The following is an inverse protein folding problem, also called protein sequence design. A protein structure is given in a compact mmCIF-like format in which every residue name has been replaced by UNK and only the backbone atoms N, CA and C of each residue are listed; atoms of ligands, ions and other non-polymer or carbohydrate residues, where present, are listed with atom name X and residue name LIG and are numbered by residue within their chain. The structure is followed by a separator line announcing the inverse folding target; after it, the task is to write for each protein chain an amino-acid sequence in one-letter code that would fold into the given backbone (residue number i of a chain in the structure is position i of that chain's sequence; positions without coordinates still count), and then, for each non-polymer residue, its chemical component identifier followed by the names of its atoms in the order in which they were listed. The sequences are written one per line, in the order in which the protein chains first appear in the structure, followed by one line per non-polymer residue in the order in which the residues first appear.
data_IF_132165864659
#
_entry.id   IF_132165864659
#
_cell.length_a   1.000
_cell.length_b   1.000
_cell.length_c   1.000
_cell.angle_alpha   90.00
_cell.angle_beta   90.00
_cell.angle_gamma   90.00
#
_symmetry.space_group_name_H-M   'P 1'
#
loop_
_entity.id
_entity.type
_entity.pdbx_description
1 polymer ?
#
# COMPACT_ATOMS: atom_id res chain seq x y z
N UNK A 1 -1.37 -14.19 4.73
CA UNK A 1 -1.44 -12.87 6.01
C UNK A 1 -1.84 -13.43 7.19
N UNK A 2 -2.46 -15.02 7.85
CA UNK A 2 -3.59 -15.70 8.29
C UNK A 2 -1.78 -15.79 9.76
N UNK A 3 -1.34 -15.99 9.91
CA UNK A 3 0.02 -16.13 10.52
C UNK A 3 0.77 -14.81 10.55
N UNK A 4 0.64 -14.04 9.96
CA UNK A 4 1.28 -12.57 10.18
C UNK A 4 0.25 -12.14 11.16
N UNK A 5 -1.08 -11.90 11.13
CA UNK A 5 -1.88 -11.81 12.08
C UNK A 5 -1.96 -12.37 14.00
N UNK A 6 -1.70 -13.61 13.41
CA UNK A 6 -1.59 -14.28 14.59
C UNK A 6 0.44 -14.14 15.49
N UNK A 7 0.79 -13.30 14.70
CA UNK A 7 2.41 -12.79 15.19
C UNK A 7 2.11 -11.31 15.50
N UNK A 8 1.14 -10.82 14.72
CA UNK A 8 0.67 -9.32 15.30
C UNK A 8 -0.41 -9.25 17.30
N UNK A 9 -1.03 -10.11 16.60
CA UNK A 9 -1.95 -10.32 17.80
C UNK A 9 -1.10 -10.94 19.50
N UNK A 10 -0.12 -11.73 18.91
CA UNK A 10 0.79 -12.47 20.27
C UNK A 10 1.53 -11.13 21.03
N UNK A 11 1.77 -10.34 19.78
CA UNK A 11 2.93 -9.67 20.25
C UNK A 11 1.87 -8.03 19.83
N UNK A 12 1.11 -7.75 20.34
CA UNK A 12 0.09 -6.43 20.63
C UNK A 12 0.43 -5.48 19.72
N UNK A 13 1.01 -5.53 18.42
CA UNK A 13 1.03 -4.71 17.28
C UNK A 13 -0.18 -4.86 16.52
N UNK A 14 -0.60 -3.29 16.83
CA UNK A 14 -2.05 -2.53 16.27
C UNK A 14 -2.43 -3.13 14.75
N UNK A 15 -3.31 -4.44 14.70
CA UNK A 15 -3.74 -4.91 13.61
C UNK A 15 -5.53 -4.83 13.71
N UNK A 16 -6.41 -4.87 12.20
CA UNK A 16 -7.45 -5.48 12.40
C UNK A 16 -7.71 -6.94 13.42
N UNK A 17 -8.75 -7.19 14.41
CA UNK A 17 -9.04 -8.03 14.64
C UNK A 17 -9.21 -9.19 13.38
N UNK A 18 -8.81 -10.45 13.08
CA UNK A 18 -9.08 -11.47 12.35
C UNK A 18 -9.78 -12.65 12.64
N UNK A 19 -10.61 -13.77 11.47
CA UNK A 19 -10.63 -14.78 11.75
C UNK A 19 -10.49 -15.69 10.72
N UNK A 20 -9.58 -16.49 10.98
CA UNK A 20 -9.11 -17.44 9.61
C UNK A 20 -10.30 -18.56 8.99
N UNK A 21 -10.94 -18.35 8.72
CA UNK A 21 -11.90 -19.28 8.06
C UNK A 21 -11.94 -20.29 6.57
N UNK A 22 -12.72 -21.53 6.76
CA UNK A 22 -13.02 -22.70 5.41
C UNK A 22 -14.33 -22.22 5.18
N UNK A 23 -15.11 -21.95 6.13
CA UNK A 23 -16.70 -21.93 5.90
C UNK A 23 -17.19 -21.47 6.69
N UNK A 24 -18.06 -20.70 6.31
CA UNK A 24 -19.03 -19.84 7.45
C UNK A 24 -19.54 -20.53 8.96
N UNK A 25 -19.58 -21.78 9.19
CA UNK A 25 -19.40 -22.26 10.19
C UNK A 25 -18.50 -22.14 11.35
N UNK A 26 -17.42 -21.94 10.81
CA UNK A 26 -15.80 -21.22 11.46
C UNK A 26 -16.41 -20.03 12.45
N UNK A 27 -17.74 -19.09 11.67
CA UNK A 27 -18.30 -17.85 12.26
C UNK A 27 -19.23 -18.11 13.05
N UNK A 28 -19.53 -19.62 13.94
CA UNK A 28 -20.93 -19.80 14.66
C UNK A 28 -20.39 -19.45 16.00
N UNK A 29 -21.54 -18.39 16.21
CA UNK A 29 -21.07 -18.19 18.06
C UNK A 29 -19.84 -16.71 17.99
N UNK A 30 -19.83 -16.32 16.82
CA UNK A 30 -18.80 -14.99 16.77
C UNK A 30 -19.69 -13.84 16.53
N UNK A 31 -19.61 -12.67 17.14
CA UNK A 31 -20.19 -11.30 16.86
C UNK A 31 -18.89 -10.47 15.99
N UNK A 32 -19.65 -10.38 14.90
CA UNK A 32 -18.95 -9.98 13.64
C UNK A 32 -18.90 -7.79 13.96
N UNK A 33 -18.24 -7.66 14.09
CA UNK A 33 -18.26 -5.75 14.20
C UNK A 33 -18.20 -5.25 13.12
N UNK A 34 -19.39 -4.67 12.27
CA UNK A 34 -19.25 -4.10 10.80
C UNK A 34 -18.97 -2.93 11.08
N UNK A 35 -18.23 -2.19 9.69
CA UNK A 35 -17.77 -3.10 8.30
C UNK A 35 -16.80 -4.11 8.44
N UNK A 36 -16.99 -5.23 7.54
CA UNK A 36 -15.70 -6.35 7.92
C UNK A 36 -15.01 -6.27 6.28
N UNK A 37 -13.70 -6.98 6.35
CA UNK A 37 -13.53 -7.25 4.91
C UNK A 37 -13.19 -8.79 4.82
N UNK A 38 -13.66 -9.62 4.01
CA UNK A 38 -13.46 -10.21 3.43
C UNK A 38 -12.32 -10.73 2.55
N UNK A 39 -11.27 -11.86 2.63
CA UNK A 39 -10.50 -11.40 1.44
C UNK A 39 -9.51 -12.99 1.50
N UNK A 40 -8.80 -13.42 0.29
CA UNK A 40 -7.82 -14.84 0.34
C UNK A 40 -6.71 -14.69 1.24
N UNK A 41 -6.10 -15.80 2.09
CA UNK A 41 -5.10 -15.37 2.50
C UNK A 41 -3.82 -15.26 1.75
N UNK A 42 -3.80 -16.12 0.67
CA UNK A 42 -2.25 -15.45 -0.31
C UNK A 42 -3.17 -14.77 -1.61
N UNK A 43 -3.05 -13.79 -1.85
CA UNK A 43 -3.22 -13.33 -2.83
C UNK A 43 -2.67 -11.86 -2.31
N UNK A 44 -2.74 -11.35 -3.85
CA UNK A 44 -2.11 -9.68 -3.76
C UNK A 44 -2.67 -8.71 -4.86
N UNK A 45 -2.33 -7.41 -5.11
CA UNK A 45 -3.07 -7.01 -5.50
C UNK A 45 -5.30 -6.82 -5.36
N UNK A 46 -5.36 -6.68 -4.56
CA UNK A 46 -6.63 -6.43 -4.05
C UNK A 46 -7.70 -6.91 -4.79
N UNK A 47 -7.19 -8.63 -5.49
CA UNK A 47 -7.91 -9.21 -5.65
C UNK A 47 -9.07 -10.10 -4.59
N UNK A 48 -9.92 -10.55 -4.98
CA UNK A 48 -11.22 -11.34 -3.92
C UNK A 48 -11.01 -10.49 -2.65
N UNK A 49 -10.73 -9.59 -2.53
CA UNK A 49 -11.12 -8.48 -1.38
C UNK A 49 -12.81 -8.12 -1.86
N UNK A 50 -13.74 -8.17 -0.48
CA UNK A 50 -14.99 -7.86 -0.85
C UNK A 50 -15.16 -7.19 0.56
N UNK A 51 -15.53 -5.70 0.48
CA UNK A 51 -16.29 -4.92 2.12
C UNK A 51 -17.81 -5.01 1.91
N UNK A 52 -18.42 -5.85 3.27
CA UNK A 52 -19.38 -5.71 3.94
C UNK A 52 -19.45 -4.99 5.05
N UNK A 53 -21.22 -3.94 4.83
CA UNK A 53 -21.62 -3.29 5.59
C UNK A 53 -22.40 -4.03 6.68
N UNK A 54 -23.18 -5.20 6.59
CA UNK A 54 -23.59 -5.99 7.47
C UNK A 54 -23.23 -7.68 7.07
N UNK A 55 -24.35 -8.47 7.78
CA UNK A 55 -24.24 -10.03 7.01
C UNK A 55 -24.86 -10.35 5.76
N UNK A 56 -25.30 -9.26 4.85
CA UNK A 56 -25.66 -9.55 3.77
C UNK A 56 -24.70 -10.14 2.68
N UNK A 57 -24.57 -11.28 2.34
CA UNK A 57 -23.51 -11.51 1.34
C UNK A 57 -22.11 -12.11 1.85
N UNK A 58 -22.33 -12.01 3.09
CA UNK A 58 -21.09 -12.92 3.76
C UNK A 58 -20.68 -14.06 3.39
N UNK A 59 -21.43 -15.44 3.22
CA UNK A 59 -20.96 -16.24 2.28
C UNK A 59 -20.89 -16.33 1.12
N UNK A 60 -21.17 -15.66 0.02
CA UNK A 60 -20.80 -15.42 -0.85
C UNK A 60 -19.82 -14.88 -1.18
N UNK A 61 -18.91 -13.76 -0.29
CA UNK A 61 -17.82 -13.35 -0.11
C UNK A 61 -16.87 -14.18 0.36
N UNK A 62 -16.60 -15.36 1.58
CA UNK A 62 -16.16 -16.22 2.24
C UNK A 62 -15.87 -17.09 0.58
N UNK A 63 -16.76 -17.93 -0.30
CA UNK A 63 -16.60 -18.06 -1.59
C UNK A 63 -16.29 -18.07 -2.18
N UNK A 64 -16.02 -16.79 -2.40
CA UNK A 64 -15.23 -16.09 -3.54
C UNK A 64 -13.50 -15.62 -3.13
N UNK A 65 -13.88 -15.26 -2.04
CA UNK A 65 -12.19 -15.38 -1.52
C UNK A 65 -11.66 -16.47 -1.78
N UNK A 66 -11.93 -17.49 -1.08
CA UNK A 66 -11.74 -19.07 -1.45
C UNK A 66 -11.58 -19.39 -3.10
N UNK A 67 -12.27 -18.94 -3.90
CA UNK A 67 -12.21 -19.24 -5.21
C UNK A 67 -10.90 -18.58 -5.71
N UNK A 68 -10.92 -17.34 -5.29
CA UNK A 68 -8.79 -16.17 -5.42
C UNK A 68 -8.18 -17.35 -5.25
N UNK A 69 -8.48 -17.79 -3.76
CA UNK A 69 -6.84 -18.18 -3.23
C UNK A 69 -6.32 -19.61 -3.81
N UNK A 70 -5.31 -19.61 -3.47
CA UNK A 70 -4.47 -21.54 -3.87
C UNK A 70 -4.95 -22.06 -2.82
N UNK A 71 -4.51 -21.69 -1.29
CA UNK A 71 -5.08 -22.57 -0.11
C UNK A 71 -6.95 -22.28 0.36
N UNK A 72 -8.00 -22.21 -0.68
CA UNK A 72 -9.28 -22.17 -0.56
C UNK A 72 -9.11 -21.90 0.94
N UNK A 73 -8.47 -20.90 1.25
CA UNK A 73 -9.06 -19.94 3.16
C UNK A 73 -9.26 -19.01 2.64
N UNK A 74 -10.27 -18.11 3.46
CA UNK A 74 -10.44 -16.46 3.77
C UNK A 74 -10.26 -16.44 5.18
N UNK A 75 -9.64 -14.50 5.41
CA UNK A 75 -9.56 -14.40 6.57
C UNK A 75 -10.84 -13.09 6.63
N UNK A 76 -11.29 -12.84 7.82
CA UNK A 76 -12.49 -12.36 7.81
C UNK A 76 -11.93 -11.41 8.84
N UNK A 77 -11.74 -9.90 8.45
CA UNK A 77 -11.64 -9.13 9.48
C UNK A 77 -12.41 -7.60 9.57
N UNK A 78 -12.02 -7.23 10.67
CA UNK A 78 -12.18 -5.67 11.44
C UNK A 78 -12.08 -4.74 9.82
N UNK A 79 -12.89 -3.73 9.23
CA UNK A 79 -12.77 -2.97 8.19
C UNK A 79 -11.44 -1.43 9.24
N UNK A 80 -10.66 -1.50 8.69
CA UNK A 80 -9.72 -0.19 9.44
C UNK A 80 -9.99 1.18 8.79
N UNK A 81 -10.50 1.69 9.20
CA UNK A 81 -10.90 3.01 8.75
C UNK A 81 -9.17 4.12 8.48
N UNK A 82 -9.43 4.98 7.96
CA UNK A 82 -8.14 6.47 7.48
C UNK A 82 -7.88 6.36 6.50
N UNK A 83 -7.17 6.88 6.37
CA UNK A 83 -6.63 7.16 4.97
C UNK A 83 -4.90 5.67 4.64
N UNK A 84 -4.79 5.73 4.03
CA UNK A 84 -3.94 4.08 3.73
C UNK A 84 -2.70 4.88 2.50
N UNK A 85 -1.34 4.50 3.93
CA UNK A 85 -0.05 4.51 3.60
C UNK A 85 0.65 3.59 3.47
N UNK A 86 1.52 3.37 2.87
CA UNK A 86 2.89 2.45 2.92
C UNK A 86 4.32 2.85 3.52
N UNK A 87 4.66 2.12 3.88
CA UNK A 87 6.28 2.36 4.90
C UNK A 87 7.39 1.37 3.76
N UNK A 88 8.32 1.89 3.45
CA UNK A 88 9.45 1.31 2.96
C UNK A 88 10.28 1.46 3.93
N UNK A 89 11.24 0.33 4.31
CA UNK A 89 12.47 -0.01 4.75
C UNK A 89 12.94 -1.08 4.38
N UNK A 90 14.81 -0.72 4.75
CA UNK A 90 15.61 -2.10 4.61
C UNK A 90 15.31 -2.38 6.32
N UNK A 91 16.09 -3.80 6.44
CA UNK A 91 16.89 -4.48 7.55
C UNK A 91 17.53 -5.28 7.50
N UNK A 92 18.66 -4.46 8.06
CA UNK A 92 20.44 -5.08 8.14
C UNK A 92 20.76 -5.96 9.36
N UNK A 93 20.79 -6.88 9.76
CA UNK A 93 21.18 -7.65 11.10
C UNK A 93 20.57 -7.76 12.38
N UNK A 94 19.31 -7.23 11.76
CA UNK A 94 18.17 -7.30 12.61
C UNK A 94 18.05 -5.87 13.20
N UNK A 95 18.48 -4.89 12.76
CA UNK A 95 18.16 -3.16 12.78
C UNK A 95 17.68 -2.83 11.56
N UNK A 96 16.47 -1.81 11.32
CA UNK A 96 15.78 -1.60 10.56
C UNK A 96 15.74 -0.20 10.66
N UNK A 97 15.47 0.31 8.71
CA UNK A 97 15.82 1.39 8.72
C UNK A 97 14.89 1.68 7.85
N UNK A 98 14.11 2.93 8.14
CA UNK A 98 12.71 3.51 7.65
C UNK A 98 14.06 4.42 5.98
N UNK A 99 12.83 3.94 5.07
CA UNK A 99 13.35 5.09 4.02
C UNK A 99 12.50 6.22 3.50
N UNK A 100 11.20 5.88 2.91
CA UNK A 100 10.49 6.29 2.86
C UNK A 100 8.53 6.02 3.85
N UNK A 101 8.05 6.84 3.39
CA UNK A 101 6.59 6.81 3.38
C UNK A 101 5.71 7.43 2.39
N UNK A 102 5.13 6.55 1.67
CA UNK A 102 3.81 7.03 0.61
C UNK A 102 2.22 6.96 0.63
N UNK A 103 2.39 8.09 0.33
CA UNK A 103 0.53 8.75 0.44
C UNK A 103 -0.16 7.75 -0.51
N UNK A 104 -1.28 7.19 -0.06
CA UNK A 104 -1.84 5.77 -1.16
C UNK A 104 -2.80 6.70 -1.90
N UNK A 105 -3.22 6.92 -2.73
CA UNK A 105 -4.46 7.24 -3.58
C UNK A 105 -5.25 5.88 -4.32
N UNK A 106 -6.48 5.58 -3.53
CA UNK A 106 -7.11 4.56 -4.44
C UNK A 106 -8.69 5.08 -5.09
N UNK A 107 -9.01 4.16 -5.03
CA UNK A 107 -10.58 3.88 -6.16
C UNK A 107 -11.46 4.38 -4.99
N UNK A 108 -11.18 3.74 -3.49
CA UNK A 108 -12.45 2.96 -2.50
C UNK A 108 -12.51 1.75 -2.97
N UNK A 109 -13.74 1.49 -2.32
CA UNK A 109 -14.80 0.27 -2.20
C UNK A 109 -15.29 0.70 -3.69
N UNK A 110 -15.62 -0.83 -3.77
CA UNK A 110 -15.53 -1.91 -3.99
C UNK A 110 -14.38 -2.44 -4.21
N UNK A 111 -13.10 -1.77 -4.76
CA UNK A 111 -12.31 -2.49 -5.61
C UNK A 111 -11.06 -2.07 -5.02
N UNK A 112 -10.73 -1.32 -4.46
CA UNK A 112 -9.79 -0.47 -4.01
C UNK A 112 -8.24 -0.46 -4.59
N UNK A 113 -8.39 0.04 -5.59
CA UNK A 113 -7.73 0.11 -6.72
C UNK A 113 -6.49 1.08 -6.65
N UNK A 114 -5.36 1.26 -6.66
CA UNK A 114 -4.75 2.64 -6.31
C UNK A 114 -4.72 3.11 -8.13
N UNK A 115 -5.02 4.57 -7.26
CA UNK A 115 -4.96 5.32 -8.54
C UNK A 115 -3.97 6.52 -8.54
N UNK A 116 -2.94 6.61 -7.72
CA UNK A 116 -1.42 6.91 -7.46
C UNK A 116 -1.25 6.75 -6.21
N UNK A 117 -0.03 7.58 -6.17
CA UNK A 117 1.07 7.35 -4.94
C UNK A 117 1.87 8.56 -4.94
N UNK A 118 2.24 9.22 -3.63
CA UNK A 118 3.24 10.53 -3.42
C UNK A 118 4.15 10.04 -2.47
N UNK A 119 5.30 10.79 -2.26
CA UNK A 119 6.37 10.47 -1.01
C UNK A 119 6.75 12.47 -1.67
N UNK A 120 6.94 12.46 0.22
CA UNK A 120 6.92 12.04 1.33
C UNK A 120 5.31 12.53 1.56
N UNK A 121 4.88 11.20 2.46
CA UNK A 121 2.96 11.50 2.74
C UNK A 121 3.44 13.00 3.28
N UNK A 122 2.39 13.43 3.16
CA UNK A 122 1.61 14.57 4.13
C UNK A 122 1.51 13.98 5.48
N UNK A 123 2.07 14.25 6.74
CA UNK A 123 2.00 13.61 7.61
C UNK A 123 2.85 14.60 9.06
N UNK A 124 2.80 14.66 9.69
CA UNK A 124 2.93 15.76 10.55
C UNK A 124 4.90 14.48 11.05
N UNK A 125 5.73 15.42 11.87
CA UNK A 125 6.75 14.67 12.13
C UNK A 125 6.61 13.60 13.27
N UNK A 126 5.76 14.41 14.41
CA UNK A 126 5.43 13.64 15.30
C UNK A 126 4.56 12.20 15.18
N UNK A 127 3.79 12.23 14.19
CA UNK A 127 3.09 10.77 13.09
C UNK A 127 4.09 9.94 13.00
N UNK A 128 4.75 10.44 12.37
CA UNK A 128 5.81 9.71 11.19
C UNK A 128 6.68 8.74 12.17
N UNK A 129 6.81 9.48 13.63
CA UNK A 129 7.87 8.84 14.53
C UNK A 129 6.94 7.81 15.19
N UNK A 130 5.67 7.86 15.50
CA UNK A 130 4.87 6.98 16.07
C UNK A 130 4.65 5.97 14.69
N UNK A 131 4.52 6.43 13.65
CA UNK A 131 4.21 5.13 12.36
C UNK A 131 5.93 4.09 12.98
N UNK A 132 6.76 4.92 12.74
CA UNK A 132 8.15 4.43 12.35
C UNK A 132 8.31 3.17 13.64
N UNK A 133 7.73 3.66 14.80
CA UNK A 133 7.72 2.68 16.15
C UNK A 133 7.08 1.60 16.12
N UNK A 134 5.55 1.67 15.58
CA UNK A 134 4.84 0.67 15.00
C UNK A 134 5.18 -0.44 13.83
N UNK A 135 6.09 0.50 12.74
CA UNK A 135 6.32 -0.74 11.83
C UNK A 135 7.57 -1.49 12.56
N UNK A 136 8.55 -0.81 12.98
CA UNK A 136 9.79 -1.88 13.40
C UNK A 136 9.48 -2.30 14.55
N UNK A 137 8.70 -2.38 15.40
CA UNK A 137 7.69 -3.05 16.22
C UNK A 137 7.41 -4.47 15.69
N UNK A 138 6.56 -4.14 14.62
CA UNK A 138 5.85 -5.10 13.50
C UNK A 138 7.03 -5.73 12.51
N UNK A 139 8.39 -5.35 12.53
CA UNK A 139 9.02 -6.23 11.76
C UNK A 139 9.66 -6.69 12.50
N UNK A 140 9.76 -7.02 14.04
CA UNK A 140 10.69 -7.19 14.70
C UNK A 140 9.61 -8.56 14.97
N UNK A 141 7.83 -8.29 15.11
CA UNK A 141 7.08 -9.63 15.91
C UNK A 141 7.29 -10.73 14.58
N UNK A 142 7.85 -10.53 13.15
CA UNK A 142 8.02 -10.98 11.83
C UNK A 142 9.10 -11.58 11.85
N UNK A 143 9.92 -11.29 13.41
CA UNK A 143 11.62 -11.81 12.69
C UNK A 143 12.05 -11.57 11.64
N UNK A 144 11.64 -10.44 11.15
CA UNK A 144 12.56 -10.07 9.80
C UNK A 144 13.60 -9.40 10.36
N UNK A 145 15.26 -9.89 9.83
CA UNK A 145 16.41 -9.41 10.00
C UNK A 145 17.23 -9.16 8.95
N UNK A 146 16.76 -8.97 8.29
CA UNK A 146 17.99 -8.93 6.58
C UNK A 146 16.70 -8.24 5.53
N UNK A 147 17.07 -7.66 4.85
CA UNK A 147 15.78 -7.25 3.42
C UNK A 147 15.05 -6.14 3.45
N UNK A 148 14.59 -6.01 2.26
CA UNK A 148 13.38 -5.13 2.33
C UNK A 148 12.29 -5.41 2.68
N UNK A 149 11.27 -4.10 3.32
CA UNK A 149 9.71 -4.52 3.60
C UNK A 149 8.99 -3.06 3.51
N UNK A 150 7.49 -3.97 2.81
CA UNK A 150 6.74 -2.97 2.25
C UNK A 150 5.27 -2.98 3.16
N UNK A 151 5.30 -2.14 4.43
CA UNK A 151 3.92 -2.10 5.22
C UNK A 151 2.75 -1.65 4.91
N UNK A 152 2.14 -2.11 4.76
CA UNK A 152 0.69 -0.97 4.29
C UNK A 152 -0.09 -0.64 5.61
N UNK A 153 -0.50 0.50 5.88
CA UNK A 153 -0.74 0.52 7.16
C UNK A 153 -2.43 1.75 6.77
N UNK A 154 -3.16 1.98 7.58
CA UNK A 154 -4.16 2.84 7.46
C UNK A 154 -3.89 4.11 9.18
N UNK A 155 -4.22 5.38 8.73
CA UNK A 155 -4.36 6.10 9.49
C UNK A 155 -5.79 6.88 9.90
N UNK A 156 -5.86 6.83 10.91
CA UNK A 156 -7.77 7.20 11.28
C UNK A 156 -6.99 8.77 11.58
N UNK A 157 -8.89 9.66 11.56
CA UNK A 157 -8.76 10.58 11.94
C UNK A 157 -8.16 11.12 13.16
N UNK A 158 -8.08 10.09 14.64
CA UNK A 158 -8.02 10.59 15.63
C UNK A 158 -6.62 9.90 16.08
N UNK A 159 -5.59 9.85 14.87
CA UNK A 159 -4.44 9.53 14.77
C UNK A 159 -4.43 7.66 14.84
N UNK A 160 -5.29 6.65 15.25
CA UNK A 160 -4.70 5.52 15.27
C UNK A 160 -4.72 4.69 14.35
N UNK A 161 -3.34 4.05 14.55
CA UNK A 161 -2.41 3.29 13.69
C UNK A 161 -3.29 1.79 13.11
N UNK A 162 -3.53 1.76 12.03
CA UNK A 162 -4.31 -0.14 12.05
C UNK A 162 -3.01 -0.70 10.95
N UNK A 163 -1.96 -1.45 10.94
CA UNK A 163 -1.27 -2.09 9.77
C UNK A 163 -2.13 -3.12 9.78
N UNK A 164 -2.04 -3.23 7.90
CA UNK A 164 -3.17 -4.12 6.88
C UNK A 164 -2.11 -5.14 6.41
N UNK A 165 -0.76 -5.13 6.32
CA UNK A 165 0.16 -5.92 5.49
C UNK A 165 1.68 -5.84 5.59
N UNK A 166 2.27 -6.39 5.80
CA UNK A 166 3.55 -6.16 5.78
C UNK A 166 4.24 -7.46 4.55
N UNK A 167 4.55 -7.12 3.78
CA UNK A 167 5.28 -7.51 2.28
C UNK A 167 7.14 -7.89 2.93
N UNK A 168 8.18 -8.70 2.62
CA UNK A 168 9.30 -8.96 2.87
C UNK A 168 9.83 -8.70 1.40
N UNK A 169 9.44 -7.47 0.86
CA UNK A 169 10.08 -7.45 0.02
C UNK A 169 9.46 -5.31 -1.01
N UNK A 170 10.13 -4.71 -1.61
CA UNK A 170 9.85 -3.52 -2.23
C UNK A 170 8.45 -3.34 -2.46
N UNK A 171 8.25 -2.10 -2.01
CA UNK A 171 6.69 -1.87 -2.87
C UNK A 171 6.74 -1.58 -4.37
N UNK A 172 5.27 -2.26 -4.81
CA UNK A 172 5.39 -1.95 -6.47
C UNK A 172 4.56 -0.89 -6.50
N UNK A 173 4.06 -0.60 -7.87
CA UNK A 173 3.41 0.52 -8.37
C UNK A 173 4.47 1.82 -8.32
N UNK A 174 5.69 1.56 -8.63
CA UNK A 174 6.86 2.45 -8.48
C UNK A 174 7.13 2.98 -7.39
N UNK A 175 6.73 2.33 -6.01
CA UNK A 175 7.07 2.77 -5.24
C UNK A 175 8.85 2.59 -4.73
N UNK A 176 8.81 1.45 -4.81
CA UNK A 176 10.33 0.90 -4.48
C UNK A 176 11.29 1.21 -5.56
N UNK A 177 10.73 1.15 -6.72
CA UNK A 177 11.43 1.15 -7.71
C UNK A 177 12.34 2.72 -8.50
N UNK A 178 11.09 3.27 -8.05
CA UNK A 178 11.27 4.80 -8.43
C UNK A 178 10.86 5.92 -7.24
N UNK A 179 10.10 6.17 -6.42
CA UNK A 179 9.72 6.81 -5.42
C UNK A 179 10.43 7.04 -4.78
N UNK A 180 11.27 5.84 -3.83
CA UNK A 180 12.02 6.07 -2.80
C UNK A 180 13.12 6.89 -3.51
N UNK A 181 13.65 6.41 -4.43
CA UNK A 181 14.98 7.00 -5.00
C UNK A 181 14.60 8.55 -5.37
N UNK A 182 13.80 9.04 -5.85
CA UNK A 182 13.35 10.28 -6.19
C UNK A 182 12.82 11.66 -5.02
N UNK A 183 12.52 10.66 -3.92
CA UNK A 183 11.99 11.23 -2.75
C UNK A 183 13.20 11.42 -1.82
N UNK A 184 14.13 10.62 -1.61
CA UNK A 184 15.10 10.56 -0.66
C UNK A 184 16.52 10.59 -1.31
N UNK A 185 16.74 9.94 -2.76
CA UNK A 185 18.00 9.79 -3.12
C UNK A 185 18.84 8.45 -2.98
N UNK A 186 18.08 7.62 -2.06
CA UNK A 186 18.19 6.46 -2.07
C UNK A 186 18.63 5.38 -3.15
N UNK A 187 19.88 4.92 -3.63
CA UNK A 187 19.15 3.38 -4.21
C UNK A 187 18.46 2.35 -3.91
N UNK A 188 17.48 2.26 -3.17
CA UNK A 188 16.84 1.10 -2.58
C UNK A 188 16.72 -0.49 -3.49
N UNK A 189 17.09 -0.34 -4.56
CA UNK A 189 17.19 -1.26 -5.74
C UNK A 189 18.63 -2.57 -5.23
N UNK A 190 19.32 -0.52 -5.00
CA UNK A 190 21.08 -1.41 -4.53
C UNK A 190 21.23 -1.73 -3.54
N UNK A 191 20.11 -1.21 -2.55
CA UNK A 191 20.44 -1.27 -0.99
C UNK A 191 19.90 -3.02 -0.94
N UNK A 192 18.74 -3.32 -1.73
CA UNK A 192 18.46 -4.71 -1.45
C UNK A 192 19.83 -5.84 -2.20
N UNK A 193 19.98 -5.52 -3.11
CA UNK A 193 21.04 -5.88 -3.42
C UNK A 193 22.35 -5.79 -2.59
N UNK A 194 22.59 -5.00 -2.06
CA UNK A 194 24.42 -5.36 -0.99
C UNK A 194 23.47 -6.23 -0.06
N UNK A 195 21.89 -6.26 0.79
CA UNK A 195 21.93 -7.16 1.31
C UNK A 195 22.11 -8.63 1.02
N UNK A 196 21.77 -8.89 -0.19
CA UNK A 196 21.52 -10.14 -0.87
C UNK A 196 23.00 -10.43 -0.89
N UNK A 197 23.78 -9.86 -1.15
CA UNK A 197 25.59 -10.03 -1.42
C UNK A 197 25.84 -10.33 0.31
N UNK A 198 25.33 -9.86 0.87
CA UNK A 198 26.16 -9.55 2.83
C UNK A 198 26.84 -8.55 2.97
N UNK A 199 26.26 -7.64 1.67
CA UNK A 199 27.09 -5.95 2.46
C UNK A 199 26.20 -5.00 2.87
N UNK A 200 27.03 -4.19 3.80
CA UNK A 200 25.90 -2.93 4.35
C UNK A 200 25.60 -2.15 3.39
N UNK A 201 24.16 -2.53 3.50
CA UNK A 201 23.30 -1.48 2.31
C UNK A 201 23.70 0.66 3.02
N UNK A 202 24.24 0.80 1.59
CA UNK A 202 24.50 2.46 1.65
C UNK A 202 22.86 3.10 1.56
N UNK A 203 22.84 4.09 2.91
CA UNK A 203 21.30 4.45 3.31
C UNK A 203 21.58 6.33 3.22
N UNK A 204 22.73 7.03 2.95
CA UNK A 204 22.76 8.12 2.80
C UNK A 204 21.48 8.86 1.98
N UNK A 205 21.44 9.71 2.65
CA UNK A 205 20.09 10.67 1.65
C UNK A 205 20.66 11.35 0.92
N UNK A 206 19.98 11.41 -0.39
CA UNK A 206 20.76 11.87 -1.70
C UNK A 206 20.12 13.40 -2.04
N UNK A 207 20.24 13.79 -3.03
CA UNK A 207 19.51 14.88 -3.34
C UNK A 207 18.25 14.04 -4.15
N UNK A 208 17.01 14.72 -3.44
CA UNK A 208 15.90 14.43 -3.06
C UNK A 208 14.87 15.52 -3.47
N UNK A 209 13.78 15.39 -4.04
CA UNK A 209 12.38 16.11 -4.50
C UNK A 209 11.54 15.59 -4.03
N UNK A 210 10.05 15.96 -4.06
CA UNK A 210 8.72 15.35 -4.10
C UNK A 210 8.79 14.57 -5.21
N UNK A 211 8.07 13.34 -5.26
CA UNK A 211 8.06 12.32 -6.33
C UNK A 211 5.95 11.50 -6.41
N UNK A 212 5.70 11.65 -7.06
CA UNK A 212 4.28 10.99 -7.38
C UNK A 212 4.04 9.93 -8.37
N UNK A 213 3.23 9.24 -8.22
CA UNK A 213 2.93 8.74 -9.58
C UNK A 213 1.07 8.65 -9.72
N UNK A 214 0.83 9.37 -11.26
CA UNK A 214 -0.84 8.56 -11.59
C UNK A 214 -0.78 7.57 -12.33
N UNK A 215 -1.85 6.88 -11.87
CA UNK A 215 -2.49 5.76 -13.07
C UNK A 215 -3.74 6.61 -13.82
N UNK A 216 -3.96 5.63 -14.74
CA UNK A 216 -4.27 5.83 -16.13
C UNK A 216 -5.94 5.42 -15.71
N UNK A 217 -7.12 5.70 -15.47
CA UNK A 217 -7.98 5.20 -15.52
C UNK A 217 -9.39 5.45 -16.72
N UNK A 218 -9.53 6.88 -17.19
CA UNK A 218 -9.84 7.08 -17.65
C UNK A 218 -9.46 8.80 -19.01
N UNK A 219 -10.50 9.18 -20.04
CA UNK A 219 -9.72 10.34 -20.45
C UNK A 219 -9.39 11.18 -19.70
N UNK A 220 -9.98 11.71 -18.28
CA UNK A 220 -9.89 12.72 -17.29
C UNK A 220 -8.37 13.05 -16.74
N UNK A 221 -8.25 11.39 -16.75
CA UNK A 221 -6.81 11.49 -16.41
C UNK A 221 -5.81 11.69 -17.71
N UNK A 222 -5.80 11.65 -18.83
CA UNK A 222 -5.23 11.97 -20.03
C UNK A 222 -5.19 13.16 -20.09
N UNK A 223 -6.34 13.97 -19.69
CA UNK A 223 -6.57 15.38 -20.39
C UNK A 223 -5.28 16.06 -18.89
N UNK A 224 -5.27 15.61 -18.09
CA UNK A 224 -4.94 16.15 -16.98
C UNK A 224 -3.25 15.92 -16.88
N UNK A 225 -2.43 14.86 -17.35
CA UNK A 225 -1.54 15.14 -17.77
C UNK A 225 -1.02 14.92 -19.56
N UNK A 226 -1.75 15.73 -20.08
CA UNK A 226 -1.45 16.56 -21.16
C UNK A 226 -1.49 17.98 -20.92
N UNK A 227 -2.08 18.12 -20.25
CA UNK A 227 -1.79 19.74 -19.57
C UNK A 227 -0.75 19.95 -18.52
N UNK A 228 -0.07 18.61 -18.13
CA UNK A 228 0.87 18.42 -17.18
C UNK A 228 2.34 18.51 -18.27
N UNK A 229 1.84 17.73 -19.41
CA UNK A 229 3.13 17.82 -20.80
C UNK A 229 3.39 19.12 -21.06
N UNK A 230 2.06 20.18 -21.32
CA UNK A 230 2.07 21.37 -21.82
C UNK A 230 2.51 22.37 -20.65
N UNK A 231 2.54 22.51 -19.50
CA UNK A 231 2.49 23.72 -18.57
C UNK A 231 4.30 23.48 -17.90
N UNK A 232 4.57 22.05 -17.22
CA UNK A 232 5.61 21.74 -17.02
C UNK A 232 6.10 20.01 -17.20
N UNK A 233 6.88 19.96 -18.54
CA UNK A 233 7.12 18.94 -18.79
C UNK A 233 8.72 18.37 -18.03
N UNK A 234 8.76 19.56 -17.64
CA UNK A 234 10.60 19.07 -16.32
C UNK A 234 9.64 18.50 -15.31
N UNK A 235 8.32 18.35 -14.90
CA UNK A 235 8.65 17.16 -13.72
C UNK A 235 8.17 15.91 -14.02
N UNK A 236 8.10 15.19 -15.59
CA UNK A 236 7.76 14.17 -16.12
C UNK A 236 9.02 13.46 -16.25
N UNK A 237 9.15 12.66 -14.94
CA UNK A 237 10.33 11.10 -15.09
C UNK A 237 9.93 10.49 -16.12
N UNK A 238 9.03 9.39 -16.63
CA UNK A 238 8.53 8.35 -17.39
C UNK A 238 6.75 8.46 -17.63
N UNK A 239 6.40 8.19 -18.20
CA UNK A 239 4.99 8.30 -19.12
C UNK A 239 4.85 7.51 -20.05
N UNK A 240 3.77 5.97 -19.66
CA UNK A 240 3.34 5.15 -20.69
C UNK A 240 1.70 5.17 -20.41
N UNK A 241 0.73 6.09 -21.73
CA UNK A 241 -0.67 6.01 -21.74
C UNK A 241 -0.87 5.15 -23.26
N UNK A 242 -2.01 4.24 -23.01
CA UNK A 242 -2.50 3.37 -24.04
C UNK A 242 -3.79 4.40 -24.17
N UNK A 243 -4.47 4.06 -25.59
CA UNK A 243 -5.33 4.57 -25.91
C UNK A 243 -6.38 4.43 -24.71
N UNK A 244 -7.26 5.62 -24.40
CA UNK A 244 -8.74 4.91 -23.41
C UNK A 244 -9.70 4.45 -24.51
N UNK A 245 -10.19 3.44 -24.41
CA UNK A 245 -10.70 2.59 -25.55
C UNK A 245 -12.30 2.00 -24.91
N UNK A 246 -12.35 2.83 -23.56
CA UNK A 246 -13.94 2.47 -22.91
C UNK A 246 -14.04 1.02 -21.89
N UNK A 247 -13.00 0.49 -21.57
CA UNK A 247 -13.03 -0.97 -20.81
C UNK A 247 -12.76 -0.51 -19.28
N UNK A 248 -13.81 -1.18 -18.56
CA UNK A 248 -13.51 -1.05 -16.94
C UNK A 248 -12.20 -1.16 -16.59
N UNK A 249 -11.55 -0.50 -15.67
CA UNK A 249 -10.55 -0.69 -14.31
C UNK A 249 -10.79 -1.42 -13.94
N UNK A 250 -10.29 -3.10 -13.21
CA UNK A 250 -11.51 -3.55 -12.62
C UNK A 250 -10.15 -3.84 -11.24
N UNK A 251 -8.86 -3.93 -11.81
CA UNK A 251 -7.74 -4.18 -11.12
C UNK A 251 -6.38 -3.05 -11.64
N UNK A 252 -5.29 -3.19 -11.16
CA UNK A 252 -3.84 -2.62 -11.23
C UNK A 252 -3.37 -3.25 -13.00
N UNK A 253 -3.60 -4.15 -13.06
CA UNK A 253 -3.54 -4.53 -14.59
C UNK A 253 -4.07 -4.10 -15.86
N UNK A 254 -5.37 -3.79 -15.52
CA UNK A 254 -6.26 -3.26 -16.68
C UNK A 254 -5.89 -1.79 -16.49
N UNK A 255 -5.53 -0.78 -15.73
CA UNK A 255 -5.20 0.21 -15.95
C UNK A 255 -4.58 0.85 -17.78
N UNK A 256 -4.94 2.01 -18.03
CA UNK A 256 -4.35 2.72 -19.21
C UNK A 256 -3.23 3.06 -19.41
N UNK A 257 -2.29 2.75 -18.25
CA UNK A 257 -1.31 3.83 -18.38
C UNK A 257 -0.59 4.06 -16.69
N UNK A 258 0.69 5.20 -16.82
CA UNK A 258 0.90 5.88 -15.68
C UNK A 258 1.50 6.98 -15.86
N UNK A 259 1.77 8.10 -15.40
CA UNK A 259 2.97 9.49 -15.39
C UNK A 259 3.58 9.26 -14.24
N UNK A 260 4.78 8.93 -14.19
CA UNK A 260 5.55 9.17 -13.13
C UNK A 260 6.34 10.61 -13.29
N UNK A 261 6.21 11.30 -12.00
CA UNK A 261 6.25 12.56 -11.18
C UNK A 261 7.61 12.79 -10.75
N UNK A 262 8.03 13.90 -10.67
CA UNK A 262 9.05 14.86 -9.65
C UNK A 262 9.00 16.28 -9.95
N UNK A 263 9.06 16.57 -8.45
CA UNK A 263 8.74 18.66 -8.96
C UNK A 263 9.86 19.05 -7.52
N UNK A 264 10.35 20.20 -7.28
CA UNK A 264 10.97 20.35 -6.09
C UNK A 264 10.04 20.53 -4.85
N UNK A 265 9.23 20.33 -4.91
CA UNK A 265 7.91 20.38 -3.92
C UNK A 265 6.58 19.18 -4.10
N UNK A 266 5.62 19.20 -2.89
CA UNK A 266 4.81 18.42 -3.43
C UNK A 266 3.35 19.57 -3.88
N UNK A 267 3.18 20.24 -3.40
CA UNK A 267 2.66 21.63 -3.77
C UNK A 267 2.54 21.63 -5.22
N UNK A 268 3.85 21.83 -5.98
CA UNK A 268 3.81 21.45 -7.07
C UNK A 268 3.25 20.40 -8.28
N UNK A 269 3.06 19.04 -7.78
CA UNK A 269 2.84 17.86 -8.04
C UNK A 269 1.04 18.00 -7.60
N UNK A 270 0.32 18.52 -6.81
CA UNK A 270 -1.02 18.19 -6.39
C UNK A 270 -1.57 18.50 -7.14
N UNK A 271 -1.62 19.45 -8.41
CA UNK A 271 -2.41 19.58 -9.59
C UNK A 271 -2.71 18.18 -10.38
N UNK A 272 -2.04 17.69 -10.61
CA UNK A 272 -1.17 16.75 -11.45
C UNK A 272 -1.62 15.05 -10.58
N UNK A 273 -1.54 14.92 -9.42
CA UNK A 273 -2.00 13.65 -8.95
C UNK A 273 -3.78 13.16 -8.19
N UNK A 274 -3.88 12.22 -7.74
CA UNK A 274 -5.27 11.85 -7.71
C UNK A 274 -5.90 12.39 -6.82
N UNK A 275 -7.05 12.76 -6.43
CA UNK A 275 -7.75 13.68 -5.68
C UNK A 275 -8.07 12.23 -4.28
N UNK A 276 -7.83 12.48 -2.90
CA UNK A 276 -8.27 11.47 -1.78
C UNK A 276 -9.98 11.59 -1.95
N UNK A 277 -10.28 10.17 -2.42
CA UNK A 277 -11.77 9.79 -1.17
C UNK A 277 -11.82 9.97 -0.48
N UNK A 278 -13.20 10.62 -0.24
CA UNK A 278 -13.85 10.33 1.29
C UNK A 278 -14.42 9.49 1.64
N UNK A 279 -13.74 8.59 2.39
CA UNK A 279 -14.78 7.50 3.05
C UNK A 279 -15.43 7.62 4.26
#
# INVERSE_FOLDING_TARGET
KHLMRAAFEKNGDPSPKSILVSSIDDLEGIELNYPIIVKPIDRSGSRGITKLQDSSGLVEAIEDAKAQGFEKEALVEEFATGQEYSIECVSWKGKHHFLAMTHKFTTGAPHFIETGHMEPAPISQEQLEQVKKVVFHALDSLEITYGASHTELKIAKDGTIALIEIGGRMGGDFIGSNLVQLSTGIDFVKAVIDISLGEEPDLELGDHAAAGVRFVFDQKDVDILEKLKKEHPEYIVDMDIKPVDGHEVIDSSTRYGYCLMSAKDLKSLYPYLPDDMEE
#
